data_IF_689118560142
#
_entry.id   IF_689118560142
#
_cell.length_a   1.000
_cell.length_b   1.000
_cell.length_c   1.000
_cell.angle_alpha   90.00
_cell.angle_beta   90.00
_cell.angle_gamma   90.00
#
_symmetry.space_group_name_H-M   'P 1'
#
loop_
_entity.id
_entity.type
_entity.pdbx_description
1 polymer ?
#
# COMPACT_ATOMS: atom_id res chain seq x y z
N UNK A 1 7.13 21.37 -2.88
CA UNK A 1 7.27 20.45 -2.40
C UNK A 1 6.50 19.13 -1.67
N UNK A 2 5.94 18.45 -1.47
CA UNK A 2 5.14 17.11 -1.60
C UNK A 2 5.55 17.11 -0.28
N UNK A 3 4.69 17.45 1.31
CA UNK A 3 4.75 16.99 2.18
C UNK A 3 4.22 15.30 2.19
N UNK A 4 4.94 13.94 2.66
CA UNK A 4 4.67 12.74 3.18
C UNK A 4 4.79 12.10 4.26
N UNK A 5 3.30 11.66 4.96
CA UNK A 5 3.19 11.26 6.41
C UNK A 5 3.53 9.64 6.29
N UNK A 6 4.49 9.00 6.81
CA UNK A 6 4.93 7.93 6.65
C UNK A 6 4.62 7.10 8.11
N UNK A 7 3.45 6.39 8.21
CA UNK A 7 3.30 5.16 9.30
C UNK A 7 3.98 4.11 8.73
N UNK A 8 5.26 3.69 9.39
CA UNK A 8 6.07 2.75 10.14
C UNK A 8 5.46 1.33 10.62
N UNK A 9 5.23 0.67 10.30
CA UNK A 9 4.63 -0.69 10.88
C UNK A 9 5.65 -1.50 11.74
N UNK A 10 6.97 -1.29 11.67
CA UNK A 10 8.17 -2.01 12.26
C UNK A 10 8.89 -2.57 11.51
N UNK A 11 8.57 -2.44 10.02
CA UNK A 11 9.14 -2.95 8.58
C UNK A 11 10.68 -2.42 8.25
N UNK A 12 11.69 -3.37 8.17
CA UNK A 12 13.32 -3.17 7.70
C UNK A 12 13.16 -2.75 6.43
N UNK A 13 12.41 -2.72 5.46
CA UNK A 13 11.68 -1.99 3.95
C UNK A 13 11.47 -0.63 4.49
N UNK A 14 10.98 0.09 5.23
CA UNK A 14 10.28 0.85 5.36
C UNK A 14 11.27 2.42 4.15
N UNK A 15 12.28 2.36 5.08
CA UNK A 15 13.23 3.27 4.75
C UNK A 15 13.51 3.57 3.17
N UNK A 16 13.34 2.16 2.87
CA UNK A 16 13.63 2.17 0.92
C UNK A 16 12.13 2.46 0.22
N UNK A 17 11.59 2.34 0.73
CA UNK A 17 10.33 3.99 0.49
C UNK A 17 10.62 4.83 0.54
N UNK A 18 10.76 5.52 1.72
CA UNK A 18 11.00 6.84 1.95
C UNK A 18 12.15 7.42 0.44
N UNK A 19 13.03 7.03 0.78
CA UNK A 19 14.19 7.26 0.06
C UNK A 19 14.11 7.26 -1.64
N UNK A 20 13.21 6.32 -2.42
CA UNK A 20 12.37 6.36 -3.46
C UNK A 20 11.82 7.84 -3.22
N UNK A 21 11.02 7.93 -2.54
CA UNK A 21 9.81 9.22 -2.41
C UNK A 21 10.65 10.73 -2.19
N UNK A 22 12.20 10.32 -1.34
CA UNK A 22 12.97 11.54 -1.14
C UNK A 22 13.67 11.94 -2.58
N UNK A 23 14.41 10.55 -3.39
CA UNK A 23 14.82 10.45 -4.51
C UNK A 23 13.39 11.31 -5.85
N UNK A 24 12.64 11.54 -5.22
CA UNK A 24 11.28 11.97 -6.36
C UNK A 24 11.24 13.36 -5.93
N UNK A 25 11.60 13.99 -4.37
CA UNK A 25 11.66 15.26 -4.24
C UNK A 25 10.13 15.50 -3.60
N UNK A 26 10.17 14.25 -2.81
CA UNK A 26 9.13 14.26 -1.42
C UNK A 26 10.03 15.02 -0.21
N UNK A 27 9.48 15.80 0.91
CA UNK A 27 9.89 15.79 1.94
C UNK A 27 8.89 14.98 3.05
N UNK A 28 9.45 13.68 3.35
CA UNK A 28 8.98 12.57 4.53
C UNK A 28 9.60 12.71 5.87
N UNK A 29 7.91 12.60 6.56
CA UNK A 29 8.41 12.35 8.36
C UNK A 29 7.96 11.28 7.92
N UNK A 30 8.65 10.26 8.93
CA UNK A 30 8.15 9.06 9.40
C UNK A 30 8.29 9.18 10.88
N UNK A 31 6.91 7.76 11.55
CA UNK A 31 6.35 7.97 12.66
C UNK A 31 6.51 6.34 12.84
N UNK A 32 6.79 5.44 13.82
CA UNK A 32 6.29 4.56 14.32
C UNK A 32 4.62 4.19 14.46
N UNK A 33 3.97 3.14 13.75
CA UNK A 33 2.59 3.01 14.17
C UNK A 33 2.15 3.07 15.66
N UNK A 34 2.76 3.06 16.84
CA UNK A 34 2.16 3.10 18.05
C UNK A 34 3.29 4.81 18.47
N UNK A 35 3.57 5.05 17.75
CA UNK A 35 4.53 6.47 18.29
C UNK A 35 4.07 8.00 17.47
N UNK A 36 2.86 7.80 17.60
CA UNK A 36 2.29 9.81 16.89
C UNK A 36 1.14 9.81 17.36
N UNK A 37 0.96 11.19 17.28
CA UNK A 37 -0.12 11.65 17.85
C UNK A 37 -1.26 11.67 16.50
N UNK A 38 -2.69 11.17 16.63
CA UNK A 38 -3.71 10.58 15.53
C UNK A 38 -3.57 12.17 14.72
N UNK A 39 -3.33 13.41 15.38
CA UNK A 39 -3.30 14.63 14.74
C UNK A 39 -2.19 15.00 13.81
N UNK A 40 -0.80 14.39 14.25
CA UNK A 40 0.50 14.54 13.33
C UNK A 40 -0.19 14.88 11.71
N UNK A 41 -0.58 13.90 11.36
CA UNK A 41 -0.56 13.72 9.97
C UNK A 41 -1.90 14.84 9.66
N UNK A 42 -1.99 15.92 10.32
CA UNK A 42 -3.55 17.12 9.63
C UNK A 42 -2.58 18.04 8.31
N UNK A 43 -1.35 18.10 8.88
CA UNK A 43 -0.34 19.42 8.06
C UNK A 43 -0.21 18.74 6.52
N UNK A 44 -0.08 17.07 6.05
CA UNK A 44 0.49 16.32 5.03
C UNK A 44 -0.50 15.70 3.93
N UNK A 45 -0.81 16.07 2.95
CA UNK A 45 -1.26 15.91 1.74
C UNK A 45 -1.55 14.30 1.56
N UNK A 46 -0.11 13.67 1.90
CA UNK A 46 0.12 12.82 1.44
C UNK A 46 -0.01 11.46 2.71
N UNK A 47 -0.02 9.84 3.13
CA UNK A 47 -0.20 9.39 3.52
C UNK A 47 0.07 8.17 3.23
N UNK A 48 1.82 7.33 3.44
CA UNK A 48 2.03 6.18 3.13
C UNK A 48 2.02 5.17 3.86
N UNK A 49 1.75 4.05 3.75
CA UNK A 49 0.98 3.13 5.53
C UNK A 49 2.04 1.65 5.01
N UNK A 50 3.61 1.55 5.40
CA UNK A 50 4.50 0.71 5.44
C UNK A 50 3.98 -0.73 5.34
N UNK A 51 4.51 -1.67 4.74
CA UNK A 51 4.75 -2.97 4.96
C UNK A 51 4.60 -3.28 6.16
N UNK A 52 5.19 -4.19 7.22
CA UNK A 52 5.45 -4.27 8.58
C UNK A 52 5.09 -6.11 9.06
N UNK A 53 4.84 -6.26 10.26
CA UNK A 53 5.10 -8.04 10.13
C UNK A 53 3.15 -7.75 10.97
N UNK A 54 2.60 -9.45 11.27
CA UNK A 54 1.68 -9.49 11.87
C UNK A 54 0.03 -9.09 10.82
N UNK A 55 -0.40 -8.97 11.90
CA UNK A 55 -2.04 -8.17 10.74
C UNK A 55 -2.65 -7.06 11.56
N UNK A 56 -3.43 -6.42 10.76
CA UNK A 56 -3.79 -4.84 10.42
C UNK A 56 -4.38 -4.34 12.56
N UNK A 57 -4.51 -5.42 13.04
CA UNK A 57 -5.09 -5.07 14.32
C UNK A 57 -4.37 -4.87 15.51
N UNK A 58 -2.59 -5.62 15.19
CA UNK A 58 -1.58 -5.51 16.19
C UNK A 58 -0.90 -4.51 15.58
N UNK A 59 -1.35 -3.64 14.34
CA UNK A 59 -0.20 -2.29 14.02
C UNK A 59 -1.13 -0.99 14.67
N UNK A 60 -1.09 -1.09 15.74
CA UNK A 60 -0.98 0.22 16.81
C UNK A 60 -1.87 1.32 16.49
N UNK A 61 -2.08 2.51 15.88
CA UNK A 61 -2.74 3.67 15.40
C UNK A 61 -3.09 3.20 14.10
N UNK A 62 -2.65 2.18 12.87
CA UNK A 62 -2.58 2.73 11.89
C UNK A 62 -4.26 2.27 10.88
N UNK A 63 -5.10 1.50 11.70
CA UNK A 63 -6.48 1.76 11.27
C UNK A 63 -6.97 2.87 11.69
N UNK A 64 -7.24 3.48 12.61
CA UNK A 64 -7.31 4.39 13.15
C UNK A 64 -6.95 5.75 12.37
N UNK A 65 -5.75 5.93 11.72
CA UNK A 65 -5.16 6.47 10.75
C UNK A 65 -5.82 6.81 9.70
N UNK A 66 -6.11 5.55 8.93
CA UNK A 66 -6.84 5.14 7.88
C UNK A 66 -8.41 6.22 8.18
N UNK A 67 -8.90 5.42 8.94
CA UNK A 67 -10.20 6.01 9.50
C UNK A 67 -10.82 7.36 9.31
N UNK A 68 -9.59 8.36 10.11
CA UNK A 68 -9.60 9.89 10.42
C UNK A 68 -9.44 9.93 8.65
N UNK A 69 -8.77 9.76 7.88
CA UNK A 69 -7.90 9.87 7.04
C UNK A 69 -8.28 10.29 5.94
N UNK A 70 -8.71 9.14 5.54
CA UNK A 70 -9.15 8.43 4.10
C UNK A 70 -9.77 9.43 3.21
N UNK A 71 -10.81 10.33 3.93
CA UNK A 71 -11.73 10.94 3.02
C UNK A 71 -11.30 12.29 2.10
N UNK A 72 -10.27 12.32 3.10
CA UNK A 72 -9.07 14.01 3.22
C UNK A 72 -7.91 14.22 2.21
N UNK A 73 -7.21 13.08 2.54
CA UNK A 73 -5.95 12.76 2.49
C UNK A 73 -5.44 11.29 0.96
N UNK A 74 -4.19 11.73 0.09
CA UNK A 74 -3.81 10.64 -0.64
C UNK A 74 -3.01 9.87 0.05
N UNK A 75 -3.63 8.31 -0.26
CA UNK A 75 -3.28 7.30 0.94
C UNK A 75 -2.51 5.98 0.19
N UNK A 76 -1.78 5.57 0.29
CA UNK A 76 -1.31 4.58 -0.79
C UNK A 76 -0.84 3.48 0.85
N UNK A 77 -1.65 2.61 0.88
CA UNK A 77 -1.13 1.39 1.25
C UNK A 77 -0.50 0.43 0.67
N UNK A 78 0.76 -0.47 1.75
CA UNK A 78 1.86 -1.17 0.87
C UNK A 78 1.55 -2.74 1.61
N UNK A 79 1.11 -3.58 1.32
CA UNK A 79 1.54 -4.78 2.22
C UNK A 79 0.29 -4.93 3.49
N UNK A 80 1.28 -4.65 4.60
CA UNK A 80 0.09 -4.70 5.59
C UNK A 80 -0.88 -3.51 5.95
N UNK A 81 -0.35 -2.46 5.03
CA UNK A 81 -1.20 -0.81 4.68
C UNK A 81 -2.47 -1.21 3.51
N UNK A 82 -1.95 -1.89 3.08
CA UNK A 82 -3.14 -2.82 2.10
C UNK A 82 -4.44 -3.71 2.34
N UNK A 83 -3.99 -4.51 3.32
CA UNK A 83 -4.92 -5.19 4.19
C UNK A 83 -5.71 -4.43 5.40
N UNK A 84 -4.70 -3.52 6.02
CA UNK A 84 -5.48 -2.44 7.09
C UNK A 84 -6.50 -1.69 5.91
N UNK A 85 -6.35 -1.08 5.00
CA UNK A 85 -7.31 -0.05 3.90
C UNK A 85 -8.34 -1.41 3.71
N UNK A 86 -8.29 -2.48 3.58
CA UNK A 86 -9.10 -3.76 2.88
C UNK A 86 -10.13 -3.38 4.15
N UNK A 87 -9.56 -4.24 5.50
CA UNK A 87 -9.88 -3.96 7.03
C UNK A 87 -10.67 -2.73 6.67
N UNK A 88 -10.74 -1.84 6.86
CA UNK A 88 -11.46 -0.80 7.54
C UNK A 88 -12.54 -0.06 6.31
N UNK A 89 -12.53 -0.52 5.53
CA UNK A 89 -13.61 -0.73 4.54
C UNK A 89 -14.40 -1.85 4.40
N UNK A 90 -14.35 -2.97 4.96
CA UNK A 90 -15.41 -4.07 5.29
C UNK A 90 -14.28 -5.40 4.85
N UNK A 91 -13.51 -5.29 3.90
CA UNK A 91 -12.64 -6.67 3.60
C UNK A 91 -12.24 -7.65 4.36
N UNK A 92 -12.34 -8.75 4.29
CA UNK A 92 -11.50 -9.62 5.48
C UNK A 92 -10.24 -10.63 4.87
N UNK A 93 -9.75 -10.83 5.84
CA UNK A 93 -8.28 -11.05 5.52
C UNK A 93 -8.24 -12.91 5.47
N UNK A 94 -7.41 -13.56 4.91
CA UNK A 94 -7.26 -14.81 4.68
C UNK A 94 -5.72 -15.30 4.72
N UNK A 95 -5.87 -15.89 5.72
CA UNK A 95 -3.81 -16.47 5.67
C UNK A 95 -3.93 -17.83 4.36
N UNK A 96 -2.74 -17.63 3.85
CA UNK A 96 -2.57 -18.35 2.43
C UNK A 96 -2.06 -19.60 3.20
N UNK A 97 -1.87 -20.82 2.22
CA UNK A 97 -1.15 -22.21 2.69
C UNK A 97 0.45 -21.64 2.37
N UNK A 98 0.55 -20.49 1.20
CA UNK A 98 1.78 -20.60 0.82
C UNK A 98 2.72 -19.44 1.57
N UNK A 99 3.67 -19.46 2.20
CA UNK A 99 4.22 -17.98 2.63
C UNK A 99 5.13 -17.30 1.12
N UNK A 100 5.30 -16.03 0.79
CA UNK A 100 5.55 -15.23 -0.12
C UNK A 100 6.86 -14.40 0.42
N UNK A 101 8.20 -15.21 0.14
CA UNK A 101 9.32 -14.23 1.05
C UNK A 101 10.53 -14.14 0.03
N UNK A 102 10.28 -12.90 -0.77
CA UNK A 102 11.22 -12.47 -1.57
C UNK A 102 11.08 -13.34 -2.71
N UNK A 103 9.94 -13.36 -3.37
CA UNK A 103 9.90 -13.95 -4.76
C UNK A 103 8.95 -13.22 -5.70
N UNK A 104 9.44 -12.84 -6.71
CA UNK A 104 9.15 -12.23 -7.90
C UNK A 104 7.81 -13.10 -8.42
N UNK A 105 6.48 -12.70 -8.36
CA UNK A 105 5.71 -12.94 -9.58
C UNK A 105 5.34 -12.44 -10.58
N UNK A 106 4.32 -12.90 -11.59
CA UNK A 106 3.71 -11.60 -12.81
C UNK A 106 2.17 -11.28 -12.13
N UNK A 107 2.36 -10.46 -12.27
CA UNK A 107 1.30 -9.42 -11.93
C UNK A 107 0.41 -9.21 -13.32
N UNK A 108 -0.97 -9.07 -12.89
CA UNK A 108 -1.99 -8.65 -14.47
C UNK A 108 -2.91 -7.77 -14.16
N UNK A 109 -2.93 -6.49 -14.43
CA UNK A 109 -3.67 -5.58 -14.58
C UNK A 109 -4.92 -6.11 -14.85
N UNK A 110 -6.16 -5.09 -13.98
CA UNK A 110 -7.67 -5.55 -14.85
C UNK A 110 -8.49 -4.61 -14.98
N UNK A 111 -8.15 -3.04 -14.53
CA UNK A 111 -8.69 -2.02 -14.18
C UNK A 111 -8.13 -0.74 -13.88
N UNK A 112 -8.78 0.22 -14.79
CA UNK A 112 -7.47 1.22 -14.91
C UNK A 112 -6.86 1.57 -13.38
N UNK A 113 -5.80 1.99 -13.31
CA UNK A 113 -5.39 2.75 -11.95
C UNK A 113 -3.82 3.30 -12.01
N UNK A 114 -4.49 4.18 -11.49
CA UNK A 114 -3.49 5.72 -11.86
C UNK A 114 -2.05 5.47 -11.07
N UNK A 115 -1.52 4.41 -10.63
CA UNK A 115 -0.16 3.84 -9.62
C UNK A 115 0.57 2.77 -10.84
N UNK A 116 -0.32 2.34 -11.90
CA UNK A 116 0.02 1.58 -13.21
C UNK A 116 0.31 2.56 -14.68
N UNK A 117 -0.16 3.61 -14.37
CA UNK A 117 0.05 4.38 -15.61
C UNK A 117 1.39 4.45 -16.05
N UNK A 118 1.19 3.97 -17.40
CA UNK A 118 2.68 3.93 -18.01
C UNK A 118 3.55 2.69 -18.52
N UNK A 119 2.84 1.61 -17.42
CA UNK A 119 3.54 0.42 -17.24
C UNK A 119 2.75 -0.59 -18.37
N UNK A 120 3.75 -2.16 -18.26
CA UNK A 120 2.98 -2.68 -19.33
C UNK A 120 1.38 -3.65 -18.03
N UNK A 121 1.02 -4.51 -19.00
CA UNK A 121 -0.32 -4.28 -18.55
C UNK A 121 0.01 -5.92 -17.65
N UNK A 122 0.85 -6.85 -17.90
CA UNK A 122 1.61 -7.54 -17.34
C UNK A 122 3.12 -7.20 -16.86
N UNK A 123 3.56 -7.48 -15.35
CA UNK A 123 4.91 -7.00 -14.86
C UNK A 123 5.12 -7.94 -13.79
N UNK A 124 6.44 -7.80 -13.37
CA UNK A 124 6.76 -8.68 -12.03
C UNK A 124 6.85 -8.06 -10.68
N UNK A 125 6.36 -8.31 -9.77
CA UNK A 125 6.74 -7.97 -8.47
C UNK A 125 7.10 -9.13 -7.25
N UNK A 126 7.60 -8.18 -6.57
CA UNK A 126 8.19 -8.83 -5.16
C UNK A 126 6.89 -8.64 -4.33
N UNK A 127 6.92 -10.14 -3.76
CA UNK A 127 6.20 -10.22 -2.73
C UNK A 127 6.63 -11.51 -1.27
N UNK A 128 6.03 -10.48 -0.26
CA UNK A 128 6.56 -11.15 0.81
C UNK A 128 5.21 -11.23 2.11
N UNK A 129 4.96 -11.92 1.94
CA UNK A 129 3.46 -12.16 2.49
C UNK A 129 2.76 -13.61 2.71
N UNK A 130 1.87 -13.65 3.55
CA UNK A 130 1.11 -15.24 3.80
C UNK A 130 -0.16 -14.48 4.16
N UNK A 131 -0.44 -13.45 4.21
CA UNK A 131 -2.26 -13.31 4.38
C UNK A 131 -2.44 -11.94 2.97
N UNK A 132 -3.54 -11.82 2.10
CA UNK A 132 -4.14 -11.19 1.90
C UNK A 132 -5.54 -10.71 1.63
N UNK A 133 -5.98 -10.05 1.15
CA UNK A 133 -7.40 -9.87 1.28
C UNK A 133 -8.37 -10.71 0.30
N UNK A 134 -9.09 -11.25 1.12
CA UNK A 134 -10.23 -11.63 0.35
C UNK A 134 -11.45 -11.25 -1.09
N UNK A 135 -11.44 -11.93 -2.22
CA UNK A 135 -12.28 -11.29 -2.80
C UNK A 135 -14.06 -12.32 -3.14
N UNK A 136 -14.93 -11.51 -3.19
CA UNK A 136 -15.42 -10.51 -3.64
C UNK A 136 -14.92 -9.41 -2.82
N UNK A 137 -14.07 -7.79 -3.52
CA UNK A 137 -14.28 -7.03 -2.39
C UNK A 137 -15.40 -6.25 -2.03
N UNK A 138 -15.62 -5.37 -0.74
CA UNK A 138 -16.75 -4.43 -0.33
C UNK A 138 -17.01 -3.36 -1.25
N UNK A 139 -18.33 -3.29 -1.65
CA UNK A 139 -18.58 -2.42 -2.94
C UNK A 139 -17.88 -1.38 -3.03
N UNK A 140 -17.36 -0.53 -1.92
CA UNK A 140 -16.65 0.79 -2.29
C UNK A 140 -15.05 0.52 -2.70
N UNK A 141 -14.90 -0.69 -2.88
CA UNK A 141 -13.38 -0.92 -3.26
C UNK A 141 -13.27 -1.85 -4.84
N UNK A 142 -12.52 -1.37 -5.36
CA UNK A 142 -12.06 -2.08 -6.41
C UNK A 142 -10.69 -2.83 -6.81
N UNK A 143 -10.99 -4.20 -7.04
CA UNK A 143 -9.67 -4.75 -7.45
C UNK A 143 -9.17 -4.24 -8.47
N UNK A 144 -7.89 -3.88 -8.79
CA UNK A 144 -7.24 -3.69 -10.08
C UNK A 144 -6.36 -4.51 -10.99
N UNK A 145 -5.94 -4.86 -9.66
CA UNK A 145 -4.89 -6.17 -10.39
C UNK A 145 -4.96 -7.89 -10.07
N UNK A 146 -4.44 -8.80 -10.31
CA UNK A 146 -4.57 -10.01 -9.93
C UNK A 146 -3.20 -11.35 -10.03
N UNK A 147 -2.52 -11.66 -9.33
CA UNK A 147 -1.53 -12.74 -9.66
C UNK A 147 -2.24 -13.90 -10.41
N UNK A 148 -1.81 -14.52 -10.97
CA UNK A 148 -1.88 -16.63 -11.57
C UNK A 148 -2.93 -16.65 -11.30
N UNK A 149 -2.96 -17.03 -9.28
CA UNK A 149 -3.73 -17.54 -8.63
C UNK A 149 -4.82 -16.95 -8.06
N UNK A 150 -5.61 -15.95 -9.27
CA UNK A 150 -6.22 -14.65 -8.83
C UNK A 150 -6.48 -14.22 -6.93
N UNK A 151 -5.29 -13.83 -6.37
CA UNK A 151 -5.20 -13.44 -5.46
C UNK A 151 -4.78 -11.90 -5.85
N UNK A 152 -5.59 -11.02 -4.93
CA UNK A 152 -5.58 -9.45 -4.88
C UNK A 152 -4.06 -9.01 -4.97
N UNK A 153 -3.65 -8.45 -5.80
CA UNK A 153 -2.31 -7.87 -5.79
C UNK A 153 -2.99 -6.32 -5.29
N UNK A 154 -3.63 -5.50 -5.87
CA UNK A 154 -3.56 -3.75 -5.67
C UNK A 154 -5.49 -3.66 -5.91
N UNK A 155 -5.80 -2.73 -5.02
CA UNK A 155 -6.68 -2.08 -5.21
C UNK A 155 -6.97 -0.86 -5.00
N UNK A 156 -8.01 0.19 -5.31
CA UNK A 156 -8.45 1.68 -5.11
C UNK A 156 -10.01 1.19 -4.01
N UNK A 157 -10.18 2.64 -3.55
CA UNK A 157 -11.22 3.07 -3.15
C UNK A 157 -11.98 3.85 -4.93
N UNK A 158 -13.17 3.68 -4.85
CA UNK A 158 -14.09 3.99 -6.17
C UNK A 158 -14.04 5.28 -5.90
N UNK A 159 -14.48 6.43 -4.96
CA UNK A 159 -14.18 7.74 -5.06
C UNK A 159 -13.47 8.66 -4.15
N UNK A 160 -12.68 7.66 -3.17
CA UNK A 160 -11.81 8.68 -2.17
C UNK A 160 -10.11 8.26 -3.02
N UNK A 161 -9.04 9.37 -2.64
CA UNK A 161 -7.83 9.17 -3.23
C UNK A 161 -7.61 8.02 -1.88
N UNK A 162 -7.40 6.97 -2.18
CA UNK A 162 -7.35 5.65 -1.51
C UNK A 162 -7.01 4.73 -2.72
N UNK A 163 -5.41 4.46 -2.43
CA UNK A 163 -4.83 3.38 -3.16
C UNK A 163 -3.54 2.51 -2.31
N UNK A 164 -3.61 1.05 -2.90
CA UNK A 164 -3.04 0.01 -1.98
C UNK A 164 -2.43 -1.36 -3.17
N UNK A 165 -1.23 -1.35 -2.61
CA UNK A 165 -1.06 -2.50 -2.88
C UNK A 165 -0.38 -3.69 -2.06
N UNK A 166 -0.42 -5.59 -2.86
CA UNK A 166 -0.10 -6.11 -1.88
C UNK A 166 1.53 -6.40 -1.83
N UNK A 167 2.37 -6.04 -3.01
CA UNK A 167 3.37 -5.89 -3.35
C UNK A 167 4.54 -4.87 -2.69
N UNK A 168 5.59 -5.47 -3.01
CA UNK A 168 6.78 -4.26 -2.41
C UNK A 168 7.55 -3.45 -3.19
N UNK A 169 7.41 -2.38 -3.63
CA UNK A 169 7.42 -1.79 -4.58
C UNK A 169 8.80 -1.01 -4.38
N UNK A 170 9.40 -1.06 -3.14
CA UNK A 170 10.64 -0.64 -2.48
C UNK A 170 11.50 -1.69 -2.65
N UNK A 171 11.15 -3.14 -3.73
CA UNK A 171 11.93 -4.60 -3.42
C UNK A 171 12.42 -4.43 -5.25
N UNK A 172 14.05 -4.70 -4.61
CA UNK A 172 14.35 -4.99 -6.16
C UNK A 172 13.68 -5.97 -7.32
N UNK A 173 12.52 -6.94 -6.49
CA UNK A 173 12.14 -7.84 -7.68
C UNK A 173 11.21 -7.26 -8.31
N UNK A 174 10.53 -5.86 -7.62
CA UNK A 174 9.82 -4.88 -8.57
C UNK A 174 10.60 -3.70 -9.48
N UNK A 175 10.49 -4.24 -10.61
CA UNK A 175 11.49 -3.24 -11.41
C UNK A 175 10.65 -1.96 -11.71
N UNK A 176 9.14 -1.57 -11.54
CA UNK A 176 8.75 -0.74 -12.06
C UNK A 176 8.25 0.24 -10.37
N UNK A 177 8.87 -0.21 -9.22
CA UNK A 177 8.08 0.08 -7.81
C UNK A 177 8.23 1.33 -7.94
N UNK A 178 9.59 2.92 -8.61
CA UNK A 178 9.66 3.76 -8.30
C UNK A 178 8.99 4.44 -9.32
N UNK A 179 8.62 3.84 -10.35
CA UNK A 179 7.90 4.33 -11.49
C UNK A 179 5.83 4.46 -10.62
N UNK A 180 5.93 3.74 -9.78
CA UNK A 180 4.43 3.35 -9.04
C UNK A 180 4.10 4.40 -8.09
N UNK A 181 5.47 4.68 -7.24
CA UNK A 181 5.49 5.70 -6.54
C UNK A 181 5.66 7.18 -6.82
N UNK A 182 6.39 7.42 -8.17
CA UNK A 182 5.90 8.30 -8.81
C UNK A 182 4.67 9.06 -9.29
N UNK A 183 3.92 7.77 -10.21
CA UNK A 183 2.56 7.98 -10.24
C UNK A 183 1.80 8.43 -9.03
N UNK A 184 1.83 7.69 -8.12
CA UNK A 184 1.03 7.92 -6.67
C UNK A 184 0.89 9.19 -6.38
N UNK A 185 2.62 10.00 -6.21
CA UNK A 185 2.65 11.52 -5.75
C UNK A 185 2.65 12.84 -6.90
N UNK A 186 2.52 12.38 -8.43
CA UNK A 186 2.14 13.44 -9.41
C UNK A 186 0.73 13.53 -9.62
N UNK A 187 -0.33 12.40 -8.95
CA UNK A 187 -1.67 12.98 -9.21
C UNK A 187 -2.87 13.09 -8.10
#
# INVERSE_FOLDING_TARGET
MKKIFVIDNYDSFTYNLVHYLEELGAKVTVRLNDQFELSEPEDYEYLLLSPGPGIPDEAGLLKAAIEKYAPTKKILGVCLGQQAIGEVFGASLVNLDTVFHGVATPLRVVQDELLFKGLPENFKVGRYHSWVLQTPLPQDLVATSFDDNQQLMSLRHKSLSVRAVQFHPESILTPHGKKILENWINN
#
